data_IF_382478736094
#
_entry.id   IF_382478736094
#
_cell.length_a   1.000
_cell.length_b   1.000
_cell.length_c   1.000
_cell.angle_alpha   90.00
_cell.angle_beta   90.00
_cell.angle_gamma   90.00
#
_symmetry.space_group_name_H-M   'P 1'
#
loop_
_entity.id
_entity.type
_entity.pdbx_description
1 polymer ?
#
# COMPACT_ATOMS: atom_id res chain seq x y z
N UNK A 1 -13.61 11.45 0.26
CA UNK A 1 -12.73 10.43 0.10
C UNK A 1 -13.33 9.77 -0.69
N UNK A 2 -13.17 9.21 -2.07
CA UNK A 2 -13.80 8.69 -3.08
C UNK A 2 -13.50 7.31 -2.58
N UNK A 3 -14.28 6.48 -1.49
CA UNK A 3 -13.27 4.90 -1.32
C UNK A 3 -13.98 3.97 -2.41
N UNK A 4 -14.62 4.42 -3.16
CA UNK A 4 -14.65 3.14 -4.24
C UNK A 4 -13.17 2.93 -4.82
N UNK A 5 -12.12 3.40 -4.59
CA UNK A 5 -10.50 2.71 -5.23
C UNK A 5 -10.35 2.09 -4.04
N UNK A 6 -10.68 1.53 -2.67
CA UNK A 6 -10.14 1.05 -1.70
C UNK A 6 -10.37 0.11 -1.78
N UNK A 7 -9.16 -0.39 -1.97
CA UNK A 7 -9.41 -2.63 -2.20
C UNK A 7 -8.99 -2.67 -0.72
N UNK A 8 -8.98 -2.04 0.23
CA UNK A 8 -8.96 -2.51 1.37
C UNK A 8 -10.32 -1.92 2.32
N UNK A 9 -11.17 -1.76 1.55
CA UNK A 9 -12.76 -1.08 2.39
C UNK A 9 -12.97 -2.47 3.41
N UNK A 10 -13.11 -3.70 2.77
CA UNK A 10 -13.27 -4.68 3.99
C UNK A 10 -11.61 -5.56 4.65
N UNK A 11 -11.58 -6.14 5.32
CA UNK A 11 -10.97 -6.24 6.18
C UNK A 11 -10.18 -7.58 5.03
N UNK A 12 -8.77 -8.06 5.29
CA UNK A 12 -7.88 -8.33 4.73
C UNK A 12 -8.38 -10.05 5.44
N UNK A 13 -8.79 -11.09 4.16
CA UNK A 13 -9.20 -12.26 4.61
C UNK A 13 -7.66 -12.87 4.43
N UNK A 14 -7.02 -13.23 5.77
CA UNK A 14 -5.50 -13.91 6.40
C UNK A 14 -5.73 -15.29 5.77
N UNK A 15 -6.88 -15.97 5.80
CA UNK A 15 -6.60 -16.98 4.91
C UNK A 15 -6.55 -17.62 3.88
N UNK A 16 -7.06 -16.90 2.50
CA UNK A 16 -7.05 -16.49 1.90
C UNK A 16 -5.57 -16.06 1.33
N UNK A 17 -5.15 -15.36 1.82
CA UNK A 17 -3.97 -14.56 2.04
C UNK A 17 -2.57 -16.02 2.25
N UNK A 18 -2.83 -16.73 2.99
CA UNK A 18 -1.74 -17.74 3.73
C UNK A 18 -2.21 -18.62 2.90
N UNK A 19 -3.12 -18.77 1.20
CA UNK A 19 -3.26 -20.07 0.68
C UNK A 19 -2.61 -19.25 -0.58
N UNK A 20 -2.35 -18.37 -0.60
CA UNK A 20 -1.46 -17.60 -1.73
C UNK A 20 -0.26 -17.31 -1.65
N UNK A 21 0.21 -17.36 -0.71
CA UNK A 21 1.52 -17.01 -0.04
C UNK A 21 2.26 -18.21 0.79
N UNK A 22 2.83 -19.21 0.43
CA UNK A 22 3.35 -20.16 1.72
C UNK A 22 3.85 -19.73 2.80
N UNK A 23 5.22 -18.35 2.95
CA UNK A 23 5.81 -17.60 3.91
C UNK A 23 4.51 -17.07 4.44
N UNK A 24 4.04 -16.19 4.37
CA UNK A 24 2.82 -15.53 4.99
C UNK A 24 2.19 -16.77 5.65
N UNK A 25 1.42 -17.99 5.26
CA UNK A 25 1.23 -18.84 6.12
C UNK A 25 1.60 -19.36 7.19
N UNK A 26 3.10 -18.97 7.73
CA UNK A 26 3.84 -19.52 8.60
C UNK A 26 3.59 -18.90 9.95
N UNK A 27 2.77 -17.67 9.81
CA UNK A 27 2.68 -16.40 10.67
C UNK A 27 1.32 -16.21 10.75
N UNK A 28 0.74 -17.56 10.84
CA UNK A 28 -0.88 -17.96 11.08
C UNK A 28 -1.09 -18.89 12.02
N UNK A 29 -1.48 -18.51 13.08
CA UNK A 29 -2.24 -19.43 14.13
C UNK A 29 -3.14 -20.24 13.67
N UNK A 30 -3.59 -21.65 14.10
CA UNK A 30 -4.62 -22.54 13.73
C UNK A 30 -5.97 -21.88 13.60
N UNK A 31 -6.35 -20.85 14.17
CA UNK A 31 -7.91 -19.99 14.06
C UNK A 31 -8.01 -19.24 12.89
N UNK A 32 -6.56 -19.34 12.26
CA UNK A 32 -6.67 -18.01 10.93
C UNK A 32 -6.29 -16.82 11.13
N UNK A 33 -5.94 -16.50 12.72
CA UNK A 33 -5.59 -15.26 13.41
C UNK A 33 -3.95 -15.14 13.04
N UNK A 34 -3.68 -13.83 12.81
CA UNK A 34 -2.08 -13.28 12.64
C UNK A 34 -1.44 -13.73 14.33
N UNK A 35 -0.10 -14.43 13.93
CA UNK A 35 0.57 -14.69 15.09
C UNK A 35 1.39 -13.41 15.29
N UNK A 36 1.06 -13.33 16.78
CA UNK A 36 1.66 -11.89 17.34
C UNK A 36 2.91 -12.12 18.34
N UNK A 37 3.49 -13.14 18.62
CA UNK A 37 4.46 -13.56 19.04
C UNK A 37 5.55 -12.76 18.62
N UNK A 38 5.79 -12.91 17.42
CA UNK A 38 6.97 -11.97 16.88
C UNK A 38 6.31 -10.57 15.82
N UNK A 39 5.35 -9.52 16.87
CA UNK A 39 4.37 -8.71 15.60
C UNK A 39 5.65 -8.03 14.67
N UNK A 40 7.02 -7.97 14.86
CA UNK A 40 7.88 -7.28 13.87
C UNK A 40 7.60 -8.08 12.30
N UNK A 41 7.81 -9.38 12.77
CA UNK A 41 8.45 -10.16 11.71
C UNK A 41 7.13 -10.66 10.87
N UNK A 42 5.93 -10.75 11.61
CA UNK A 42 4.46 -11.13 11.12
C UNK A 42 3.70 -10.13 10.22
N UNK A 43 3.91 -8.61 11.16
CA UNK A 43 3.39 -7.66 10.12
C UNK A 43 4.51 -7.39 8.81
N UNK A 44 5.70 -7.88 9.01
CA UNK A 44 6.75 -7.53 7.79
C UNK A 44 6.11 -8.48 6.44
N UNK A 45 6.21 -9.81 7.10
CA UNK A 45 5.56 -10.73 6.26
C UNK A 45 3.96 -10.50 5.56
N UNK A 46 2.89 -9.93 6.40
CA UNK A 46 2.13 -9.06 5.93
C UNK A 46 2.42 -8.51 4.62
N UNK A 47 3.03 -7.66 4.85
CA UNK A 47 3.27 -6.06 4.59
C UNK A 47 4.00 -6.76 2.90
N UNK A 48 4.85 -7.76 2.96
CA UNK A 48 5.52 -8.25 1.47
C UNK A 48 3.98 -8.82 1.17
N UNK A 49 3.47 -9.78 1.44
CA UNK A 49 2.48 -10.21 0.79
C UNK A 49 1.26 -9.73 0.22
N UNK A 50 0.45 -8.61 1.01
CA UNK A 50 -0.30 -7.78 0.57
C UNK A 50 0.57 -6.87 -0.64
N UNK A 51 1.62 -6.24 -0.56
CA UNK A 51 2.49 -5.60 -1.68
C UNK A 51 2.79 -6.59 -2.95
N UNK A 52 2.98 -7.65 -2.93
CA UNK A 52 3.11 -8.78 -3.89
C UNK A 52 1.90 -9.39 -4.55
N UNK A 53 0.36 -9.30 -3.55
CA UNK A 53 -0.73 -9.44 -4.37
C UNK A 53 -1.39 -8.41 -5.01
N UNK A 54 -1.60 -7.30 -4.36
CA UNK A 54 -2.12 -6.63 -4.88
C UNK A 54 -2.09 -5.21 -5.63
N UNK A 55 -0.34 -5.11 -5.62
CA UNK A 55 0.23 -4.42 -6.73
C UNK A 55 1.33 -4.37 -7.21
N UNK A 56 1.77 -6.35 -7.36
CA UNK A 56 2.57 -6.87 -7.60
C UNK A 56 4.11 -6.66 -7.33
N UNK A 57 4.18 -6.12 -6.15
CA UNK A 57 5.78 -5.25 -6.03
C UNK A 57 6.29 -6.72 -4.83
N UNK A 58 7.24 -6.75 -5.44
CA UNK A 58 8.27 -7.66 -4.64
C UNK A 58 9.08 -6.59 -3.88
N UNK A 59 9.09 -6.66 -2.56
CA UNK A 59 10.23 -5.81 -1.49
C UNK A 59 10.89 -6.26 -0.45
N UNK A 60 11.88 -6.07 -0.03
CA UNK A 60 12.64 -6.47 0.92
C UNK A 60 12.32 -5.23 2.19
N UNK A 61 11.66 -5.60 3.06
CA UNK A 61 11.63 -4.92 4.51
C UNK A 61 12.59 -5.50 5.47
N UNK A 62 13.62 -4.30 5.67
CA UNK A 62 14.48 -4.53 6.58
C UNK A 62 14.08 -5.07 7.84
N UNK A 63 14.83 -5.54 8.86
CA UNK A 63 14.37 -6.03 9.95
C UNK A 63 14.53 -4.64 11.53
N UNK A 64 15.08 -3.77 10.98
CA UNK A 64 15.63 -2.86 11.75
C UNK A 64 14.80 -2.05 11.56
N UNK A 65 13.67 -1.74 10.99
CA UNK A 65 12.53 -0.54 10.78
C UNK A 65 10.94 -0.85 10.79
N UNK A 66 10.51 0.06 11.36
CA UNK A 66 8.96 0.01 10.97
C UNK A 66 8.44 -0.43 9.76
N UNK A 67 7.11 -1.09 10.28
CA UNK A 67 6.80 -1.93 8.57
C UNK A 67 5.65 -0.98 9.05
N UNK A 68 4.83 -0.02 8.61
CA UNK A 68 3.69 0.30 9.09
C UNK A 68 2.50 -0.13 8.29
N UNK A 69 0.94 -0.31 8.67
CA UNK A 69 0.04 -1.18 8.09
C UNK A 69 -0.25 -0.97 6.69
N UNK A 70 0.17 -1.55 4.99
CA UNK A 70 0.17 -1.35 3.99
C UNK A 70 -1.41 -0.50 3.72
N UNK A 71 -2.82 -1.35 4.27
CA UNK A 71 -3.79 -0.32 4.22
C UNK A 71 -4.05 0.98 4.54
N UNK A 72 -3.68 1.34 5.74
CA UNK A 72 -3.26 2.84 6.32
C UNK A 72 -2.88 3.88 5.61
N UNK A 73 -1.45 3.19 4.57
CA UNK A 73 -0.90 3.70 3.78
C UNK A 73 -1.43 4.30 2.66
N UNK A 74 -2.11 3.13 1.66
CA UNK A 74 -3.48 3.42 0.75
C UNK A 74 -3.87 3.91 0.80
N UNK A 75 -4.45 4.40 2.19
CA UNK A 75 -5.70 4.86 2.63
C UNK A 75 -5.09 6.90 1.99
N UNK A 76 -3.75 7.04 2.45
CA UNK A 76 -3.05 7.91 2.30
C UNK A 76 -3.06 8.45 1.27
N UNK A 77 -2.55 7.56 -0.07
CA UNK A 77 -2.24 7.60 -1.27
C UNK A 77 -3.37 8.33 -1.73
N UNK A 78 -4.99 7.68 -1.28
CA UNK A 78 -6.17 7.75 -1.95
C UNK A 78 -6.31 9.87 -1.64
N UNK A 79 -6.33 9.86 -0.28
CA UNK A 79 -6.59 11.21 0.13
C UNK A 79 -5.51 11.87 -0.88
N UNK A 80 -4.56 11.73 -1.01
CA UNK A 80 -3.65 12.88 -1.61
C UNK A 80 -4.08 12.93 -2.50
N UNK A 81 -4.22 11.37 -3.66
CA UNK A 81 -4.84 11.90 -5.24
C UNK A 81 -6.16 12.91 -5.24
N UNK A 82 -7.22 12.26 -4.14
CA UNK A 82 -8.39 13.37 -3.83
C UNK A 82 -7.83 14.61 -4.07
N UNK A 83 -6.75 14.97 -3.14
CA UNK A 83 -6.34 16.75 -3.07
C UNK A 83 -5.85 16.85 -4.42
N UNK A 84 -5.12 16.24 -5.21
CA UNK A 84 -4.74 16.75 -6.09
C UNK A 84 -5.41 16.64 -7.78
N UNK A 85 -6.46 16.07 -7.40
CA UNK A 85 -7.99 16.07 -8.67
C UNK A 85 -8.36 17.11 -8.07
N UNK A 86 -8.67 18.14 -7.03
CA UNK A 86 -9.33 19.22 -6.87
C UNK A 86 -8.47 19.95 -7.10
N UNK A 87 -7.71 20.09 -7.33
CA UNK A 87 -6.46 21.13 -7.91
C UNK A 87 -6.46 21.53 -8.91
N UNK A 88 -7.14 20.60 -9.87
CA UNK A 88 -6.74 21.13 -11.54
C UNK A 88 -6.96 22.69 -12.29
N UNK A 89 -5.95 23.23 -13.00
CA UNK A 89 -6.19 23.85 -13.56
C UNK A 89 -7.20 24.47 -14.49
N UNK A 90 -7.62 23.75 -14.90
CA UNK A 90 -9.13 23.91 -15.26
C UNK A 90 -10.40 24.01 -14.91
N UNK A 91 -10.38 24.29 -13.58
CA UNK A 91 -11.44 24.16 -12.69
C UNK A 91 -12.22 23.02 -12.64
N UNK A 92 -11.58 22.04 -13.11
CA UNK A 92 -12.40 20.41 -12.83
C UNK A 92 -11.83 19.56 -12.20
N UNK A 93 -12.89 18.88 -11.47
CA UNK A 93 -12.70 17.90 -10.53
C UNK A 93 -12.48 16.78 -11.21
N UNK A 94 -11.13 15.70 -11.21
CA UNK A 94 -10.65 14.56 -12.11
C UNK A 94 -9.43 14.09 -11.81
N UNK A 95 -9.10 12.84 -12.03
CA UNK A 95 -8.24 12.20 -12.37
C UNK A 95 -7.39 12.73 -13.97
N UNK A 96 -6.59 13.42 -13.71
CA UNK A 96 -5.67 13.85 -15.17
C UNK A 96 -4.72 13.12 -15.32
N UNK A 97 -4.51 12.32 -16.37
CA UNK A 97 -3.41 11.19 -16.34
C UNK A 97 -2.14 12.27 -17.49
N UNK A 98 -2.35 13.32 -17.70
CA UNK A 98 -1.26 14.23 -18.48
C UNK A 98 -0.46 15.34 -17.38
N UNK A 99 -0.93 15.14 -16.13
CA UNK A 99 -0.66 16.24 -15.31
C UNK A 99 0.42 15.52 -14.41
N UNK A 100 1.59 16.27 -14.34
CA UNK A 100 2.75 16.08 -13.82
C UNK A 100 2.35 16.52 -12.16
N UNK A 101 3.12 15.24 -11.46
CA UNK A 101 2.76 15.45 -10.41
C UNK A 101 4.25 15.19 -9.10
N UNK A 102 5.00 15.96 -8.72
CA UNK A 102 6.12 15.83 -7.77
C UNK A 102 5.78 15.66 -6.39
N UNK A 103 6.01 14.33 -5.86
CA UNK A 103 6.12 14.51 -4.18
C UNK A 103 7.39 14.38 -2.95
N UNK A 104 7.20 14.72 -2.15
CA UNK A 104 8.29 15.13 -1.13
C UNK A 104 7.70 14.14 -0.14
N UNK A 105 8.38 12.87 0.21
CA UNK A 105 8.36 12.04 1.19
C UNK A 105 9.32 12.59 2.53
N UNK A 106 8.45 12.90 3.46
CA UNK A 106 9.29 13.38 5.00
C UNK A 106 9.70 12.17 5.92
N UNK A 107 10.33 11.28 6.26
CA UNK A 107 10.14 10.74 7.29
C UNK A 107 10.56 9.20 7.16
N UNK A 108 11.03 9.03 6.04
CA UNK A 108 10.50 7.51 5.79
C UNK A 108 11.37 5.78 6.08
N UNK A 109 11.59 6.10 7.46
CA UNK A 109 11.82 5.33 8.17
C UNK A 109 13.34 4.88 8.32
N UNK A 110 14.05 5.24 7.70
CA UNK A 110 15.49 5.09 7.91
C UNK A 110 16.43 6.01 6.69
N UNK A 111 17.73 6.75 6.88
CA UNK A 111 18.50 7.92 6.49
C UNK A 111 17.47 9.05 6.43
N UNK A 112 18.60 9.95 7.31
CA UNK A 112 17.99 11.67 7.31
C UNK A 112 17.96 12.23 6.11
N UNK A 113 17.64 11.57 4.76
CA UNK A 113 18.17 12.81 3.63
C UNK A 113 16.35 12.70 3.19
N UNK A 114 15.54 13.82 3.01
CA UNK A 114 14.22 13.29 2.33
C UNK A 114 14.88 13.06 0.81
N UNK A 115 13.95 12.44 0.29
CA UNK A 115 13.68 12.12 -1.23
C UNK A 115 12.76 12.55 -1.54
N UNK A 116 13.09 12.85 -3.28
CA UNK A 116 12.04 14.00 -4.30
C UNK A 116 11.63 12.52 -5.17
N UNK A 117 10.48 12.48 -5.29
CA UNK A 117 9.55 11.62 -6.04
C UNK A 117 9.02 11.91 -6.50
N UNK A 118 9.24 11.89 -8.14
CA UNK A 118 8.30 11.55 -9.42
C UNK A 118 7.18 10.67 -9.11
N UNK A 119 6.38 11.35 -8.97
CA UNK A 119 4.86 10.56 -8.91
C UNK A 119 4.53 10.10 -10.79
N UNK A 120 4.88 9.00 -11.07
CA UNK A 120 4.36 8.61 -12.06
C UNK A 120 2.60 8.12 -12.19
N UNK A 121 2.36 8.64 -13.50
CA UNK A 121 0.73 8.43 -13.59
C UNK A 121 0.52 6.52 -13.12
N UNK A 122 -0.57 6.43 -12.16
CA UNK A 122 -0.81 5.38 -11.92
C UNK A 122 -1.47 4.89 -12.76
N UNK A 123 -1.18 3.70 -13.61
CA UNK A 123 -1.93 2.91 -14.89
C UNK A 123 -3.01 1.88 -13.96
N UNK A 124 -3.97 2.62 -14.58
CA UNK A 124 -5.17 1.83 -14.05
C UNK A 124 -4.95 0.34 -14.46
N UNK A 125 -5.00 -0.73 -13.22
CA UNK A 125 -4.87 -1.59 -13.55
C UNK A 125 -6.19 -2.01 -13.78
N UNK A 126 -5.98 -2.68 -15.20
CA UNK A 126 -6.58 -3.24 -16.52
C UNK A 126 -7.41 -4.84 -15.23
N UNK A 127 -8.80 -5.08 -15.21
CA UNK A 127 -9.22 -5.76 -14.86
C UNK A 127 -10.14 -6.61 -15.59
N UNK A 128 -9.09 -7.46 -16.48
CA UNK A 128 -9.70 -8.36 -18.09
C UNK A 128 -10.68 -9.54 -16.42
N UNK A 129 -11.88 -8.95 -17.56
CA UNK A 129 -13.17 -9.88 -17.69
C UNK A 129 -13.25 -10.61 -18.18
#
# INVERSE_FOLDING_TARGET
MNSARNIYRQDVDFRTLALEDPDFAKFLKINGQLDFSDPHASFRQLTKSLLKRDFKLKVEVPDDRLCPPVPNRFNYILWLQDLIDSTSSEYRDGYDPNRDVAGLDIGRGGGSQPQVYRLTPLRPVRVDT
#
